data_IF_964821697793
#
_entry.id   IF_964821697793
#
_cell.length_a   1.000
_cell.length_b   1.000
_cell.length_c   1.000
_cell.angle_alpha   90.00
_cell.angle_beta   90.00
_cell.angle_gamma   90.00
#
_symmetry.space_group_name_H-M   'P 1'
#
loop_
_entity.id
_entity.type
_entity.pdbx_description
1 polymer ?
#
# COMPACT_ATOMS: atom_id res chain seq x y z
N UNK A 1 6.65 17.69 17.24
CA UNK A 1 7.92 16.92 16.75
C UNK A 1 7.46 15.51 15.50
N UNK A 2 8.27 15.89 14.46
CA UNK A 2 7.39 15.29 13.31
C UNK A 2 8.36 14.17 12.71
N UNK A 3 9.68 13.57 13.51
CA UNK A 3 9.94 12.56 13.23
C UNK A 3 9.86 11.45 14.28
N UNK A 4 9.52 10.12 14.01
CA UNK A 4 10.07 9.10 14.98
C UNK A 4 11.33 8.82 15.93
N UNK A 5 11.00 8.74 16.89
CA UNK A 5 12.15 8.47 17.75
C UNK A 5 12.86 7.51 17.54
N UNK A 6 14.10 8.13 17.01
CA UNK A 6 15.26 6.63 17.26
C UNK A 6 16.27 6.58 18.72
N UNK A 7 16.18 5.49 19.50
CA UNK A 7 16.17 5.12 20.54
C UNK A 7 17.09 3.53 20.10
N UNK A 8 18.58 3.66 20.96
CA UNK A 8 19.02 2.12 20.67
C UNK A 8 18.72 1.92 22.69
N UNK A 9 17.89 0.72 22.51
CA UNK A 9 17.71 0.41 23.81
C UNK A 9 19.07 -0.49 24.60
N UNK A 10 19.60 -0.86 23.51
CA UNK A 10 21.07 -1.23 24.25
C UNK A 10 21.65 -0.12 25.44
N UNK A 11 22.05 1.07 24.40
CA UNK A 11 22.66 2.03 25.52
C UNK A 11 21.51 2.56 26.44
N UNK A 12 20.38 2.22 26.89
CA UNK A 12 19.59 2.30 27.71
C UNK A 12 19.83 1.50 28.80
N UNK A 13 19.89 0.38 28.74
CA UNK A 13 19.92 -0.72 29.79
C UNK A 13 21.54 -0.63 30.20
N UNK A 14 22.67 -0.15 29.11
CA UNK A 14 23.54 0.11 29.38
C UNK A 14 24.20 1.37 30.41
N UNK A 15 23.18 2.73 30.17
CA UNK A 15 23.21 3.40 31.10
C UNK A 15 23.11 3.07 32.41
N UNK A 16 21.89 1.70 32.42
CA UNK A 16 21.93 0.98 33.94
C UNK A 16 22.57 0.58 34.58
N UNK A 17 23.59 0.58 33.96
CA UNK A 17 24.77 -0.16 34.79
C UNK A 17 24.65 -1.44 34.05
N UNK A 18 23.69 -2.64 32.86
CA UNK A 18 24.09 -3.72 32.82
C UNK A 18 25.00 -4.04 31.79
N UNK A 19 26.00 -4.98 31.98
CA UNK A 19 26.89 -5.06 31.30
C UNK A 19 26.19 -6.01 29.67
N UNK A 20 26.57 -5.19 28.38
CA UNK A 20 25.53 -5.85 27.44
C UNK A 20 27.00 -6.18 26.42
N UNK A 21 28.24 -6.40 27.04
CA UNK A 21 28.46 -7.17 26.36
C UNK A 21 29.69 -8.78 26.88
N UNK A 22 29.70 -10.12 26.26
CA UNK A 22 30.24 -11.00 26.60
C UNK A 22 31.81 -10.53 27.64
N UNK A 23 32.64 -9.61 27.64
CA UNK A 23 33.44 -9.56 28.36
C UNK A 23 33.05 -8.51 29.86
N UNK A 24 32.19 -7.64 29.08
CA UNK A 24 31.94 -7.07 30.66
C UNK A 24 31.00 -8.16 31.37
N UNK A 25 30.56 -8.60 31.10
CA UNK A 25 29.56 -9.74 31.99
C UNK A 25 30.89 -10.81 32.60
N UNK A 26 31.72 -11.20 31.84
CA UNK A 26 33.39 -12.06 32.46
C UNK A 26 33.61 -10.90 33.03
N UNK A 27 33.89 -10.20 33.06
CA UNK A 27 34.54 -9.62 33.64
C UNK A 27 34.13 -9.30 35.29
N UNK A 28 32.88 -9.38 35.32
CA UNK A 28 31.99 -8.93 36.49
C UNK A 28 31.70 -10.37 37.37
N UNK A 29 32.03 -11.25 36.55
CA UNK A 29 31.95 -12.64 36.84
C UNK A 29 33.15 -13.39 37.36
N UNK A 30 34.61 -12.85 36.89
CA UNK A 30 35.65 -12.84 37.05
C UNK A 30 36.10 -12.25 38.36
N UNK A 31 35.34 -11.07 38.76
CA UNK A 31 35.47 -10.22 40.08
C UNK A 31 34.94 -11.22 40.98
N UNK A 32 33.70 -11.15 40.91
CA UNK A 32 32.65 -11.84 42.12
C UNK A 32 33.71 -13.79 42.08
N UNK A 33 34.37 -14.55 41.28
CA UNK A 33 35.08 -15.52 41.57
C UNK A 33 36.07 -15.51 42.37
N UNK A 34 37.10 -14.34 42.07
CA UNK A 34 38.09 -13.87 42.58
C UNK A 34 37.92 -13.34 44.41
N UNK A 35 36.94 -12.61 44.61
CA UNK A 35 36.31 -12.51 45.85
C UNK A 35 36.22 -13.23 46.76
N UNK A 36 35.21 -15.09 46.26
CA UNK A 36 34.62 -15.97 46.92
C UNK A 36 36.11 -16.87 47.25
N UNK A 37 37.34 -16.63 46.52
CA UNK A 37 38.96 -17.22 46.45
C UNK A 37 38.46 -18.90 46.54
N UNK A 38 37.20 -19.52 46.04
CA UNK A 38 37.04 -20.91 46.11
C UNK A 38 37.90 -21.50 44.81
N UNK A 39 37.63 -20.87 43.64
CA UNK A 39 38.58 -21.58 42.51
C UNK A 39 39.67 -20.85 41.84
N UNK A 40 40.60 -21.97 42.14
CA UNK A 40 42.35 -21.68 42.17
C UNK A 40 42.84 -21.96 40.42
N UNK A 41 41.90 -22.20 39.17
CA UNK A 41 41.97 -22.46 38.11
C UNK A 41 40.90 -21.82 37.53
N UNK A 42 41.67 -20.74 36.81
CA UNK A 42 40.35 -19.73 35.87
C UNK A 42 41.25 -19.66 34.78
N UNK A 43 42.03 -20.47 34.54
CA UNK A 43 42.61 -21.09 32.90
C UNK A 43 41.51 -20.87 31.79
N UNK A 44 41.64 -20.31 30.65
CA UNK A 44 40.92 -19.92 29.24
C UNK A 44 41.23 -21.45 29.05
N UNK A 45 42.33 -22.52 29.45
CA UNK A 45 42.31 -23.67 28.45
C UNK A 45 41.44 -24.90 29.39
N UNK A 46 41.02 -24.10 30.44
CA UNK A 46 40.49 -24.92 31.95
C UNK A 46 38.89 -25.52 31.57
N UNK A 47 38.63 -26.75 31.03
CA UNK A 47 37.06 -27.51 30.81
C UNK A 47 36.41 -26.89 31.93
N UNK A 48 36.52 -26.78 33.01
CA UNK A 48 35.62 -26.46 34.09
C UNK A 48 35.46 -24.71 34.07
N UNK A 49 36.21 -24.08 34.38
CA UNK A 49 36.38 -22.98 33.65
C UNK A 49 35.54 -22.34 32.34
N UNK A 50 35.99 -22.80 31.47
CA UNK A 50 35.08 -22.64 30.29
C UNK A 50 33.24 -22.85 30.29
N UNK A 51 33.12 -24.00 31.14
CA UNK A 51 31.84 -24.32 31.16
C UNK A 51 30.89 -23.67 31.97
N UNK A 52 31.84 -23.19 32.69
CA UNK A 52 31.28 -22.28 34.23
C UNK A 52 30.76 -20.86 33.88
N UNK A 53 31.66 -20.02 33.06
CA UNK A 53 31.96 -19.23 32.55
C UNK A 53 30.50 -19.14 31.13
N UNK A 54 30.72 -20.07 30.21
CA UNK A 54 29.78 -19.82 29.77
C UNK A 54 28.29 -20.59 30.06
N UNK A 55 27.98 -21.24 31.14
CA UNK A 55 26.87 -21.34 32.07
C UNK A 55 26.24 -19.76 32.47
N UNK A 56 27.46 -19.19 32.71
CA UNK A 56 26.74 -18.30 33.28
C UNK A 56 26.70 -16.61 32.39
N UNK A 57 27.71 -16.97 31.50
CA UNK A 57 27.36 -15.48 30.16
C UNK A 57 26.15 -15.69 29.91
N UNK A 58 26.57 -16.78 28.83
CA UNK A 58 25.30 -16.65 27.89
C UNK A 58 23.94 -16.85 28.55
N UNK A 59 23.15 -16.78 29.47
CA UNK A 59 21.95 -16.33 29.96
C UNK A 59 21.87 -14.72 30.00
N UNK A 60 22.78 -14.28 31.09
CA UNK A 60 23.05 -13.33 30.64
C UNK A 60 22.63 -12.53 29.67
N UNK A 61 23.54 -12.94 28.57
CA UNK A 61 23.35 -12.19 27.12
C UNK A 61 22.23 -12.51 26.28
N UNK A 62 21.53 -13.85 26.41
CA UNK A 62 20.12 -13.71 26.36
C UNK A 62 19.22 -13.28 26.74
N UNK A 63 18.95 -13.19 27.79
CA UNK A 63 18.49 -12.46 28.79
C UNK A 63 18.18 -10.73 28.09
N UNK A 64 19.56 -10.37 27.79
CA UNK A 64 19.81 -9.18 27.04
C UNK A 64 19.37 -8.69 26.16
N UNK A 65 19.00 -9.39 25.41
CA UNK A 65 18.62 -9.66 24.04
C UNK A 65 17.16 -9.42 24.08
N UNK A 66 16.76 -10.08 24.77
CA UNK A 66 15.37 -10.81 25.07
C UNK A 66 14.03 -8.88 25.94
N UNK A 67 15.53 -8.54 26.35
CA UNK A 67 14.86 -7.36 27.15
C UNK A 67 15.20 -6.10 26.46
N UNK A 68 15.86 -6.48 25.39
CA UNK A 68 16.15 -5.22 24.65
C UNK A 68 15.27 -4.98 23.22
N UNK A 69 15.62 -6.57 22.80
CA UNK A 69 14.71 -6.63 20.93
C UNK A 69 13.02 -7.03 21.32
N UNK A 70 12.93 -7.42 22.63
CA UNK A 70 11.82 -7.66 22.59
C UNK A 70 10.39 -6.98 23.51
N UNK A 71 11.17 -6.41 24.77
CA UNK A 71 10.94 -6.26 25.46
C UNK A 71 10.65 -4.75 25.39
N UNK A 72 11.68 -4.27 25.79
CA UNK A 72 11.54 -2.40 25.51
C UNK A 72 11.15 -1.97 24.27
N UNK A 73 12.08 -3.19 22.90
CA UNK A 73 11.67 -2.43 21.89
C UNK A 73 9.49 -2.38 21.89
N UNK A 74 9.24 -3.44 22.49
CA UNK A 74 7.54 -3.61 22.38
C UNK A 74 7.39 -2.42 23.49
N UNK A 75 7.63 -1.55 24.32
CA UNK A 75 7.24 -0.78 25.44
C UNK A 75 5.98 0.41 25.01
N UNK A 76 6.85 0.69 24.13
CA UNK A 76 6.23 1.89 23.39
C UNK A 76 5.92 1.93 21.70
N UNK A 77 4.38 2.35 21.77
CA UNK A 77 3.20 2.86 20.32
C UNK A 77 5.11 3.30 19.25
N UNK A 78 5.64 4.14 19.22
CA UNK A 78 6.71 4.31 18.47
C UNK A 78 7.56 3.12 18.15
N UNK A 79 8.23 2.19 19.10
CA UNK A 79 9.19 0.93 18.33
C UNK A 79 7.84 -0.46 18.40
N UNK A 80 6.90 -0.42 19.47
CA UNK A 80 6.40 -1.74 19.33
C UNK A 80 5.28 -2.43 17.75
N UNK A 81 5.57 -3.47 17.25
CA UNK A 81 5.09 -4.37 15.91
C UNK A 81 4.33 -5.35 16.46
N UNK A 82 3.43 -6.01 15.97
CA UNK A 82 2.53 -6.71 15.46
C UNK A 82 2.26 -6.82 16.57
N UNK A 83 1.48 -7.88 17.13
CA UNK A 83 0.55 -8.21 18.44
C UNK A 83 0.45 -7.09 19.29
N UNK A 84 2.27 -6.58 20.10
CA UNK A 84 1.73 -5.70 21.40
C UNK A 84 1.72 -3.98 20.16
N UNK A 85 1.96 -3.92 19.22
CA UNK A 85 1.61 -2.80 19.06
C UNK A 85 -0.05 -2.85 18.94
N UNK A 86 -1.13 -3.49 18.66
CA UNK A 86 -2.62 -3.92 18.18
C UNK A 86 -3.07 -4.21 19.81
N UNK A 87 -2.01 -4.42 20.83
CA UNK A 87 -2.53 -4.30 22.38
C UNK A 87 -2.08 -2.68 22.73
N UNK A 88 -1.11 -2.26 22.12
CA UNK A 88 -0.88 -0.34 22.47
C UNK A 88 -2.03 0.00 22.03
N UNK A 89 -2.44 0.05 20.55
CA UNK A 89 -3.47 0.52 20.20
C UNK A 89 -4.80 0.51 20.54
N UNK A 90 -5.16 -1.10 21.16
CA UNK A 90 -6.34 -1.56 21.75
C UNK A 90 -6.62 -0.51 23.23
N UNK A 91 -5.20 -0.04 23.61
CA UNK A 91 -5.33 1.00 25.05
C UNK A 91 -6.06 2.27 24.77
N UNK A 92 -5.84 2.81 23.79
CA UNK A 92 -5.94 4.14 23.07
C UNK A 92 -7.18 4.04 22.09
N UNK A 93 -8.08 2.95 22.19
CA UNK A 93 -9.40 2.66 21.37
C UNK A 93 -9.22 2.89 20.10
N UNK A 94 -8.16 2.42 19.27
CA UNK A 94 -7.87 1.89 17.89
C UNK A 94 -7.58 0.48 18.02
N UNK A 95 -8.49 0.38 16.53
CA UNK A 95 -8.10 -1.46 15.95
C UNK A 95 -7.47 -1.02 14.83
N UNK A 96 -6.64 -1.76 14.30
CA UNK A 96 -5.98 -1.98 13.02
C UNK A 96 -7.23 -2.55 12.25
N UNK A 97 -6.88 -1.51 10.80
CA UNK A 97 -7.63 -1.63 9.96
C UNK A 97 -8.14 -3.14 9.56
N UNK A 98 -8.65 -3.95 8.97
CA UNK A 98 -8.11 -5.30 8.61
C UNK A 98 -8.61 -4.94 6.97
N UNK A 99 -7.56 -6.01 6.22
CA UNK A 99 -7.50 -5.91 4.59
C UNK A 99 -8.90 -6.49 4.42
N UNK A 100 -9.20 -5.31 3.33
CA UNK A 100 -10.11 -5.33 2.83
C UNK A 100 -10.46 -5.93 0.75
N UNK A 101 -11.69 -6.63 0.57
CA UNK A 101 -11.61 -6.70 -1.16
C UNK A 101 -12.17 -5.68 -1.60
N UNK A 102 -12.07 -5.48 -3.00
CA UNK A 102 -12.50 -4.39 -3.51
C UNK A 102 -14.03 -4.87 -4.05
N UNK A 103 -14.36 -4.10 -4.34
CA UNK A 103 -15.94 -4.62 -5.15
C UNK A 103 -16.32 -3.06 -5.88
N UNK A 104 -17.40 -3.92 -7.34
CA UNK A 104 -17.53 -3.05 -8.20
C UNK A 104 -18.83 -3.93 -8.97
N UNK A 105 -18.87 -3.15 -10.32
CA UNK A 105 -19.68 -3.64 -11.87
C UNK A 105 -18.81 -4.14 -12.69
N UNK A 106 -18.80 -4.88 -13.50
CA UNK A 106 -18.30 -5.35 -14.70
C UNK A 106 -19.64 -5.41 -15.34
N UNK A 107 -19.60 -5.32 -17.17
CA UNK A 107 -20.29 -5.16 -18.00
C UNK A 107 -20.04 -6.28 -18.54
N UNK A 108 -21.22 -7.15 -18.99
CA UNK A 108 -21.21 -8.00 -19.72
C UNK A 108 -22.08 -7.95 -20.99
N UNK A 109 -21.28 -8.33 -21.72
CA UNK A 109 -21.93 -8.30 -23.42
C UNK A 109 -21.97 -9.43 -24.27
N UNK A 110 -23.51 -9.01 -24.65
CA UNK A 110 -24.49 -10.57 -25.57
C UNK A 110 -23.90 -10.48 -26.74
N UNK A 111 -23.68 -11.82 -26.99
CA UNK A 111 -23.66 -12.00 -28.22
C UNK A 111 -24.50 -11.84 -29.11
N UNK A 112 -25.96 -12.11 -28.91
CA UNK A 112 -26.88 -11.96 -29.47
C UNK A 112 -28.05 -10.87 -28.55
N UNK A 113 -28.28 -9.64 -28.76
CA UNK A 113 -29.16 -9.39 -27.77
C UNK A 113 -30.65 -9.49 -27.69
N UNK A 114 -31.13 -9.93 -28.71
CA UNK A 114 -32.41 -11.15 -28.16
C UNK A 114 -32.45 -12.57 -27.27
N UNK A 115 -31.35 -13.13 -27.24
CA UNK A 115 -30.88 -14.45 -26.43
C UNK A 115 -31.25 -14.11 -25.06
N UNK A 116 -32.12 -14.60 -23.89
CA UNK A 116 -31.93 -14.50 -22.59
C UNK A 116 -30.43 -15.06 -22.06
N UNK A 117 -29.60 -14.52 -21.66
CA UNK A 117 -28.41 -15.22 -20.80
C UNK A 117 -28.46 -14.60 -19.24
N UNK A 118 -28.06 -16.08 -18.70
CA UNK A 118 -27.94 -15.80 -17.00
C UNK A 118 -26.61 -16.26 -17.34
N UNK A 119 -26.30 -15.21 -16.33
CA UNK A 119 -24.69 -15.41 -15.38
C UNK A 119 -24.96 -15.84 -14.05
N UNK A 120 -23.77 -16.92 -13.78
CA UNK A 120 -23.98 -17.49 -12.65
C UNK A 120 -23.01 -16.57 -11.28
N UNK A 121 -23.61 -16.45 -9.84
CA UNK A 121 -22.70 -16.39 -9.10
C UNK A 121 -21.81 -17.02 -8.67
N UNK A 122 -20.64 -16.10 -8.69
CA UNK A 122 -19.11 -17.22 -8.61
C UNK A 122 -18.22 -17.17 -10.32
N UNK A 123 -19.31 -16.57 -11.20
CA UNK A 123 -18.38 -16.30 -12.87
C UNK A 123 -17.31 -15.74 -12.74
N UNK A 124 -16.45 -15.81 -12.94
CA UNK A 124 -14.87 -15.40 -12.49
C UNK A 124 -14.22 -14.45 -13.70
N UNK A 125 -14.22 -13.11 -13.54
CA UNK A 125 -13.29 -12.55 -14.23
C UNK A 125 -12.18 -12.33 -14.41
N UNK A 126 -10.79 -12.27 -14.78
CA UNK A 126 -9.43 -11.96 -14.99
C UNK A 126 -8.98 -11.04 -15.48
N UNK A 127 -8.09 -10.75 -15.10
CA UNK A 127 -6.70 -10.00 -15.88
C UNK A 127 -5.59 -10.67 -17.10
N UNK A 128 -5.35 -9.95 -17.81
CA UNK A 128 -3.69 -10.64 -18.19
C UNK A 128 -3.14 -10.52 -16.81
N UNK A 129 -1.83 -11.63 -17.12
CA UNK A 129 -0.85 -11.35 -16.27
C UNK A 129 -0.09 -10.02 -16.26
N UNK A 130 -0.02 -9.41 -15.39
CA UNK A 130 0.49 -8.09 -14.52
C UNK A 130 1.29 -8.41 -13.63
N UNK A 131 2.93 -8.54 -14.17
CA UNK A 131 4.36 -8.90 -13.06
C UNK A 131 4.38 -10.77 -12.46
N UNK A 132 3.71 -10.93 -13.53
CA UNK A 132 3.64 -12.81 -12.80
C UNK A 132 1.87 -12.90 -11.97
N UNK A 133 1.68 -12.09 -12.24
CA UNK A 133 -0.17 -11.93 -11.09
C UNK A 133 -1.09 -11.76 -12.13
N UNK A 134 -2.23 -12.32 -11.41
CA UNK A 134 -3.54 -12.39 -12.70
C UNK A 134 -4.34 -11.95 -11.29
N UNK A 135 -5.32 -11.22 -11.51
CA UNK A 135 -6.35 -10.55 -10.40
C UNK A 135 -7.89 -10.98 -10.47
N UNK A 136 -8.05 -11.73 -10.20
CA UNK A 136 -9.44 -12.25 -10.29
C UNK A 136 -10.76 -11.52 -9.06
N UNK A 137 -12.22 -10.93 -9.97
CA UNK A 137 -12.90 -10.90 -9.69
C UNK A 137 -14.01 -11.82 -9.76
N UNK A 138 -15.05 -12.18 -9.06
CA UNK A 138 -16.29 -13.12 -9.17
C UNK A 138 -17.58 -12.50 -8.80
N UNK A 139 -18.64 -12.61 -9.84
CA UNK A 139 -20.09 -12.08 -9.48
C UNK A 139 -20.75 -12.57 -8.23
N UNK A 140 -21.24 -11.59 -7.62
CA UNK A 140 -21.56 -11.79 -6.11
C UNK A 140 -23.20 -12.55 -6.39
N UNK A 141 -23.98 -12.47 -7.10
CA UNK A 141 -24.86 -13.38 -7.14
C UNK A 141 -25.54 -13.43 -9.02
N UNK A 142 -26.11 -14.67 -8.86
CA UNK A 142 -26.61 -15.11 -10.30
C UNK A 142 -27.74 -13.64 -10.89
N UNK A 143 -27.64 -13.41 -12.31
CA UNK A 143 -27.82 -12.16 -12.74
C UNK A 143 -28.90 -13.00 -13.97
N UNK A 144 -29.74 -12.40 -14.37
CA UNK A 144 -30.72 -12.56 -15.93
C UNK A 144 -30.13 -11.40 -16.55
N UNK A 145 -30.07 -11.80 -17.87
CA UNK A 145 -30.21 -10.43 -18.48
C UNK A 145 -30.95 -10.65 -19.66
N UNK A 146 -32.03 -9.84 -19.78
CA UNK A 146 -33.02 -10.41 -20.81
C UNK A 146 -32.98 -10.33 -21.95
N UNK A 147 -33.34 -10.51 -23.15
CA UNK A 147 -34.52 -9.85 -24.24
C UNK A 147 -34.22 -8.74 -24.42
N UNK A 148 -33.32 -8.17 -25.45
CA UNK A 148 -33.76 -6.74 -26.31
C UNK A 148 -32.33 -6.16 -25.46
N UNK A 149 -31.59 -6.22 -24.34
CA UNK A 149 -30.70 -6.18 -23.55
C UNK A 149 -29.38 -6.35 -24.35
N UNK A 150 -28.37 -5.52 -25.00
CA UNK A 150 -26.99 -5.79 -25.40
C UNK A 150 -26.45 -6.51 -24.63
N UNK A 151 -26.26 -5.53 -23.65
CA UNK A 151 -25.24 -5.57 -22.19
C UNK A 151 -25.62 -5.19 -20.43
N UNK A 152 -25.28 -5.70 -19.90
CA UNK A 152 -25.35 -5.35 -18.60
C UNK A 152 -24.31 -4.94 -17.81
N UNK A 153 -24.35 -4.35 -16.32
CA UNK A 153 -23.63 -4.47 -15.63
C UNK A 153 -23.94 -5.06 -14.15
N UNK A 154 -22.55 -6.26 -13.89
CA UNK A 154 -22.94 -7.41 -12.86
C UNK A 154 -22.54 -6.91 -11.81
N UNK A 155 -22.50 -6.92 -9.94
CA UNK A 155 -21.95 -6.89 -9.25
C UNK A 155 -20.89 -8.21 -8.74
N UNK A 156 -19.39 -7.42 -8.69
CA UNK A 156 -18.39 -8.47 -8.67
C UNK A 156 -17.91 -8.01 -7.37
N UNK A 157 -17.30 -9.26 -6.78
CA UNK A 157 -16.01 -8.69 -5.76
C UNK A 157 -14.63 -9.76 -6.25
N UNK A 158 -13.57 -8.71 -5.64
CA UNK A 158 -12.62 -9.47 -5.75
C UNK A 158 -12.17 -11.06 -4.69
N UNK A 159 -11.58 -11.93 -5.77
CA UNK A 159 -11.34 -13.34 -5.21
C UNK A 159 -10.36 -13.12 -3.52
N UNK A 160 -9.60 -11.99 -3.67
CA UNK A 160 -8.57 -11.81 -2.68
C UNK A 160 -8.71 -10.84 -2.25
N UNK A 161 -8.12 -9.70 -1.36
CA UNK A 161 -7.94 -8.63 -0.52
C UNK A 161 -6.83 -7.85 -0.89
N UNK A 162 -6.91 -7.07 -0.68
CA UNK A 162 -5.53 -6.08 -0.93
C UNK A 162 -5.89 -4.94 -1.87
N UNK A 163 -5.33 -3.50 -1.75
CA UNK A 163 -5.32 -2.38 -2.98
C UNK A 163 -5.21 -3.07 -4.22
N UNK A 164 -3.98 -3.49 -4.32
CA UNK A 164 -3.84 -4.13 -5.90
C UNK A 164 -4.86 -4.54 -6.58
N UNK A 165 -5.88 -5.23 -6.31
CA UNK A 165 -7.10 -5.40 -7.19
C UNK A 165 -7.64 -3.82 -7.49
N UNK A 166 -7.19 -2.58 -6.96
CA UNK A 166 -8.05 -1.63 -7.61
C UNK A 166 -7.34 -1.37 -9.10
N UNK A 167 -7.68 -1.64 -10.25
CA UNK A 167 -6.87 -1.78 -11.11
C UNK A 167 -7.99 -0.60 -11.83
N UNK A 168 -7.42 -0.10 -13.19
CA UNK A 168 -7.71 1.19 -13.40
C UNK A 168 -8.82 0.42 -15.36
N UNK A 169 -10.16 0.91 -15.31
CA UNK A 169 -10.75 0.62 -16.31
C UNK A 169 -10.05 -0.20 -17.16
N UNK A 170 -10.32 -1.69 -17.99
CA UNK A 170 -9.80 -2.31 -18.86
C UNK A 170 -8.95 -2.94 -18.41
N UNK A 171 -8.75 -3.26 -16.83
CA UNK A 171 -7.64 -4.60 -16.83
C UNK A 171 -8.43 -5.54 -16.74
N UNK A 172 -9.76 -5.86 -16.18
CA UNK A 172 -10.82 -6.66 -15.87
C UNK A 172 -11.61 -7.28 -17.45
N UNK A 173 -11.42 -8.39 -17.63
CA UNK A 173 -11.58 -8.31 -19.60
C UNK A 173 -11.67 -9.54 -20.07
N UNK A 174 -11.28 -10.78 -19.20
CA UNK A 174 -11.15 -12.14 -19.41
C UNK A 174 -12.21 -13.02 -19.33
N UNK A 175 -12.94 -13.97 -19.77
CA UNK A 175 -13.41 -14.99 -18.56
C UNK A 175 -12.61 -16.12 -19.06
N UNK A 176 -11.92 -16.67 -18.12
CA UNK A 176 -11.14 -17.63 -17.86
C UNK A 176 -12.11 -19.28 -18.19
N UNK A 177 -13.16 -18.89 -18.20
CA UNK A 177 -13.94 -19.96 -18.62
C UNK A 177 -15.52 -19.11 -19.42
N UNK A 178 -15.64 -19.64 -20.13
CA UNK A 178 -17.10 -19.21 -21.61
C UNK A 178 -18.60 -18.98 -20.55
N UNK A 179 -18.93 -18.06 -21.03
CA UNK A 179 -19.98 -17.85 -20.09
C UNK A 179 -20.98 -17.83 -21.45
N UNK A 180 -21.75 -18.93 -21.86
CA UNK A 180 -22.67 -19.05 -23.00
C UNK A 180 -23.56 -17.80 -23.36
N UNK A 181 -23.57 -17.57 -24.69
CA UNK A 181 -24.47 -16.26 -24.94
C UNK A 181 -23.71 -15.15 -24.80
N UNK A 182 -22.19 -14.75 -24.21
CA UNK A 182 -21.67 -13.50 -23.37
C UNK A 182 -20.30 -13.81 -24.19
N UNK A 183 -20.14 -12.49 -24.98
CA UNK A 183 -18.85 -12.61 -26.04
C UNK A 183 -17.82 -11.70 -25.24
N UNK A 184 -17.85 -11.09 -24.84
CA UNK A 184 -17.04 -10.27 -23.38
C UNK A 184 -17.40 -9.61 -22.42
N UNK A 185 -16.52 -9.45 -21.66
CA UNK A 185 -16.38 -8.58 -20.52
C UNK A 185 -15.43 -7.05 -20.39
N UNK A 186 -16.04 -6.45 -19.81
CA UNK A 186 -15.05 -5.34 -19.23
C UNK A 186 -15.48 -4.43 -18.06
N UNK A 187 -14.28 -3.93 -17.45
CA UNK A 187 -14.18 -3.04 -16.65
C UNK A 187 -14.08 -1.65 -17.07
N UNK A 188 -15.56 -0.74 -17.16
CA UNK A 188 -15.93 0.28 -17.15
C UNK A 188 -14.93 1.73 -16.32
N UNK A 189 -15.14 2.67 -16.91
CA UNK A 189 -14.92 3.84 -16.10
C UNK A 189 -15.93 3.78 -14.56
N UNK A 190 -15.43 3.75 -13.45
CA UNK A 190 -16.16 4.34 -12.03
C UNK A 190 -16.65 2.65 -11.73
N UNK A 191 -15.58 1.92 -12.59
CA UNK A 191 -16.21 0.05 -11.92
C UNK A 191 -16.21 -0.20 -10.72
N UNK A 192 -15.08 0.28 -10.16
CA UNK A 192 -14.65 0.58 -8.88
C UNK A 192 -15.61 0.87 -7.59
N UNK A 193 -16.72 0.04 -6.83
CA UNK A 193 -17.25 0.78 -6.15
C UNK A 193 -16.86 0.84 -4.72
N UNK A 194 -16.18 -0.39 -3.72
CA UNK A 194 -15.50 -0.44 -2.97
C UNK A 194 -14.04 -0.33 -3.14
N UNK A 195 -13.08 0.17 -2.80
CA UNK A 195 -11.41 0.24 -2.97
C UNK A 195 -11.41 -1.16 -2.29
N UNK A 196 -10.83 -1.83 -2.57
CA UNK A 196 -9.88 -3.30 -1.64
C UNK A 196 -8.23 -2.21 -1.17
N UNK A 197 -8.12 -2.89 -0.12
CA UNK A 197 -7.11 -2.21 1.12
C UNK A 197 -6.24 -3.31 1.70
N UNK A 198 -5.02 -3.02 1.88
CA UNK A 198 -4.20 -3.92 2.43
C UNK A 198 -4.36 -4.12 3.99
N UNK A 199 -4.00 -5.00 4.81
CA UNK A 199 -4.22 -4.89 6.22
C UNK A 199 -3.04 -3.58 6.52
N UNK A 200 -3.71 -2.73 7.49
CA UNK A 200 -2.62 -1.75 7.87
C UNK A 200 -1.75 -1.93 8.24
N UNK A 201 -0.87 -1.40 7.66
CA UNK A 201 0.71 -1.95 8.35
C UNK A 201 0.86 -0.97 9.76
N UNK A 202 2.17 -1.36 10.59
CA UNK A 202 2.43 -0.94 11.47
C UNK A 202 3.25 0.65 11.88
N UNK A 203 3.52 0.94 10.94
CA UNK A 203 3.73 2.68 10.73
C UNK A 203 2.48 3.01 10.71
N UNK A 204 1.75 2.98 9.75
CA UNK A 204 0.40 4.05 9.75
C UNK A 204 -0.63 3.64 10.64
N UNK A 205 -0.53 2.40 11.64
CA UNK A 205 -1.16 2.12 12.90
C UNK A 205 -0.72 2.93 13.80
N UNK A 206 0.62 3.24 13.66
CA UNK A 206 1.65 4.28 14.78
C UNK A 206 0.90 5.37 14.82
N UNK A 207 0.82 6.08 13.86
CA UNK A 207 0.56 7.28 13.49
C UNK A 207 -0.98 7.73 13.59
N UNK A 208 -2.08 6.68 13.53
CA UNK A 208 -2.97 6.42 13.68
C UNK A 208 -3.45 6.88 15.49
N UNK A 209 -2.51 5.67 16.33
CA UNK A 209 -2.23 5.80 17.81
C UNK A 209 -2.23 7.14 18.19
N UNK A 210 -1.21 7.65 17.63
CA UNK A 210 -0.45 8.98 18.17
C UNK A 210 -1.57 10.19 17.76
N UNK A 211 -2.37 10.04 16.72
CA UNK A 211 -3.58 10.91 16.18
C UNK A 211 -4.58 10.99 17.29
N UNK A 212 -5.23 9.79 18.08
CA UNK A 212 -6.53 10.05 18.63
C UNK A 212 -6.10 10.47 19.78
N UNK A 213 -5.05 11.26 20.23
CA UNK A 213 -4.84 12.29 21.45
C UNK A 213 -6.12 13.65 21.00
N UNK A 214 -5.37 13.63 19.64
CA UNK A 214 -5.92 15.06 18.51
C UNK A 214 -7.43 15.02 18.52
N UNK A 215 -7.65 13.99 18.86
CA UNK A 215 -9.39 13.65 18.32
C UNK A 215 -10.42 13.32 19.65
N UNK A 216 -9.48 14.61 20.96
CA UNK A 216 -10.47 14.82 21.92
C UNK A 216 -11.13 16.41 22.46
N UNK A 217 -10.65 17.08 20.84
CA UNK A 217 -11.14 18.55 20.89
C UNK A 217 -12.32 18.29 19.72
N UNK A 218 -13.48 19.23 20.72
CA UNK A 218 -14.86 19.74 19.58
C UNK A 218 -14.54 20.47 18.56
N UNK A 219 -13.14 20.68 18.10
CA UNK A 219 -12.69 21.08 17.37
C UNK A 219 -12.16 20.78 16.22
N UNK A 220 -13.09 20.86 15.45
CA UNK A 220 -12.24 20.02 13.64
C UNK A 220 -11.46 20.33 13.11
N UNK A 221 -10.18 19.98 13.49
CA UNK A 221 -8.57 20.54 13.10
C UNK A 221 -8.71 19.77 11.78
N UNK A 222 -7.70 19.48 11.05
CA UNK A 222 -7.10 18.77 9.90
C UNK A 222 -6.83 17.33 10.62
N UNK A 223 -6.06 17.21 11.23
CA UNK A 223 -5.80 16.09 11.92
C UNK A 223 -7.16 14.95 12.39
N UNK A 224 -8.22 15.75 12.72
CA UNK A 224 -9.35 15.19 13.03
C UNK A 224 -10.18 15.03 11.70
N UNK A 225 -10.49 15.47 11.06
CA UNK A 225 -10.62 15.27 9.31
C UNK A 225 -10.09 13.86 9.07
N UNK A 226 -8.83 14.08 8.79
CA UNK A 226 -7.87 13.45 7.89
C UNK A 226 -8.23 11.75 9.10
N UNK A 227 -7.96 11.70 9.95
CA UNK A 227 -8.01 10.32 10.87
C UNK A 227 -9.80 10.01 10.88
N UNK A 228 -10.39 10.92 10.73
CA UNK A 228 -12.18 9.82 10.65
C UNK A 228 -12.22 9.40 8.93
N UNK A 229 -11.78 10.49 7.93
CA UNK A 229 -12.12 10.14 6.42
C UNK A 229 -11.22 9.09 6.44
N UNK A 230 -9.69 8.76 6.72
CA UNK A 230 -9.05 7.48 6.28
C UNK A 230 -9.50 6.34 7.22
N UNK A 231 -10.15 6.91 8.31
CA UNK A 231 -11.27 5.41 8.60
C UNK A 231 -12.26 4.72 8.28
N UNK A 232 -13.21 5.96 7.63
CA UNK A 232 -14.03 5.64 6.77
C UNK A 232 -13.87 5.04 5.31
N UNK A 233 -12.57 5.52 4.76
CA UNK A 233 -12.17 5.53 3.47
C UNK A 233 -11.14 4.38 3.06
N UNK A 234 -11.09 3.74 4.18
CA UNK A 234 -10.02 2.51 4.45
C UNK A 234 -8.45 2.92 3.85
N UNK A 235 -8.40 4.69 3.89
CA UNK A 235 -7.09 5.19 3.12
C UNK A 235 -6.08 5.17 4.19
N UNK A 236 -4.61 5.39 3.59
CA UNK A 236 -3.64 6.31 4.81
C UNK A 236 -3.84 7.84 5.03
N UNK A 237 -3.35 8.36 6.04
CA UNK A 237 -3.37 9.72 6.41
C UNK A 237 -2.88 10.40 5.23
N UNK A 238 -1.74 10.41 4.80
CA UNK A 238 -0.79 10.73 3.71
C UNK A 238 -1.55 11.04 2.47
N UNK A 239 -2.89 10.20 2.14
CA UNK A 239 -3.63 10.01 1.22
C UNK A 239 -4.68 11.12 0.66
N UNK A 240 -4.80 11.83 1.77
CA UNK A 240 -5.98 12.92 2.09
C UNK A 240 -5.15 14.37 2.19
N UNK A 241 -6.01 15.10 1.29
CA UNK A 241 -5.32 16.34 1.34
C UNK A 241 -6.36 17.81 1.10
N UNK A 242 -6.20 18.51 2.14
CA UNK A 242 -7.14 19.76 2.10
C UNK A 242 -6.65 20.97 1.29
N UNK A 243 -8.13 21.11 0.82
CA UNK A 243 -7.94 22.95 0.25
C UNK A 243 -8.95 23.29 1.38
N UNK A 244 -8.42 24.25 2.18
CA UNK A 244 -9.10 25.46 3.09
C UNK A 244 -9.25 26.36 2.64
N UNK A 245 -10.38 27.06 2.71
CA UNK A 245 -11.18 28.39 2.09
C UNK A 245 -11.75 27.92 0.93
N UNK A 246 -12.28 26.98 0.77
CA UNK A 246 -13.05 26.55 -0.16
C UNK A 246 -14.03 27.60 -1.26
N UNK A 247 -14.39 27.30 -2.63
CA UNK A 247 -14.36 28.11 -3.67
C UNK A 247 -16.24 28.11 -2.81
N UNK A 248 -16.69 27.46 -1.72
CA UNK A 248 -18.21 27.62 -1.33
C UNK A 248 -18.32 28.56 -0.09
N UNK A 249 -17.65 29.30 0.23
CA UNK A 249 -17.40 30.41 0.92
C UNK A 249 -16.45 30.38 2.46
N UNK A 250 -16.65 31.13 3.43
CA UNK A 250 -16.24 31.01 4.84
C UNK A 250 -16.77 29.90 5.64
N UNK A 251 -15.77 29.16 6.16
CA UNK A 251 -16.18 27.89 6.76
C UNK A 251 -15.98 26.66 5.93
N UNK A 252 -15.60 26.55 5.33
CA UNK A 252 -15.48 25.84 4.25
C UNK A 252 -14.22 24.85 3.91
N UNK A 253 -14.13 23.66 3.79
CA UNK A 253 -12.92 22.81 3.45
C UNK A 253 -13.14 21.62 2.27
N UNK A 254 -12.63 21.41 1.53
CA UNK A 254 -12.40 20.27 0.38
C UNK A 254 -11.22 19.43 1.13
N UNK A 255 -11.39 17.95 1.04
CA UNK A 255 -10.78 16.87 0.99
C UNK A 255 -10.23 16.13 0.02
N UNK A 256 -9.48 15.92 -0.90
CA UNK A 256 -9.30 15.32 -1.92
C UNK A 256 -8.37 14.00 -1.76
N UNK A 257 -8.85 12.89 -1.95
CA UNK A 257 -8.87 11.72 -1.85
C UNK A 257 -7.99 11.01 -2.66
N UNK A 258 -6.70 10.34 -2.42
CA UNK A 258 -5.81 9.59 -3.77
C UNK A 258 -6.08 8.24 -3.57
N UNK A 259 -5.94 7.51 -4.26
CA UNK A 259 -6.06 5.91 -3.99
C UNK A 259 -4.93 5.84 -4.74
N UNK A 260 -3.97 4.59 -3.89
CA UNK A 260 -2.77 3.83 -4.47
C UNK A 260 -2.57 3.55 -5.82
N UNK A 261 -3.97 2.89 -6.02
CA UNK A 261 -4.39 2.09 -7.74
C UNK A 261 -5.46 3.04 -8.57
N UNK A 262 -5.97 2.58 -9.56
CA UNK A 262 -6.89 3.30 -10.10
C UNK A 262 -7.98 4.31 -10.04
N UNK A 263 -8.83 4.67 -9.73
CA UNK A 263 -9.47 5.84 -9.96
C UNK A 263 -10.92 5.49 -8.48
N UNK A 264 -10.60 7.08 -7.94
CA UNK A 264 -11.99 6.74 -6.85
C UNK A 264 -13.48 7.46 -7.62
N UNK A 265 -13.82 6.52 -7.70
CA UNK A 265 -15.59 6.22 -8.16
C UNK A 265 -16.70 7.12 -7.28
N UNK A 266 -17.30 7.85 -7.96
CA UNK A 266 -18.17 9.11 -7.03
C UNK A 266 -19.19 8.24 -5.92
N UNK A 267 -19.38 7.04 -6.50
CA UNK A 267 -20.09 6.14 -5.32
C UNK A 267 -19.33 6.03 -3.52
N UNK A 268 -17.88 5.63 -4.12
CA UNK A 268 -17.37 5.91 -3.08
C UNK A 268 -16.53 7.05 -2.22
N UNK A 269 -16.80 7.86 -2.95
CA UNK A 269 -16.33 9.57 -2.98
C UNK A 269 -18.07 9.88 -1.96
N UNK A 270 -18.91 9.10 -2.53
CA UNK A 270 -20.48 9.62 -1.38
C UNK A 270 -20.83 8.77 -0.19
N UNK A 271 -19.99 7.77 -0.01
CA UNK A 271 -19.65 7.17 0.82
C UNK A 271 -19.03 7.56 2.09
N UNK A 272 -17.89 8.41 1.69
CA UNK A 272 -17.03 9.40 2.82
C UNK A 272 -18.13 10.37 2.90
N UNK A 273 -18.23 10.89 2.40
CA UNK A 273 -19.65 12.25 2.42
C UNK A 273 -20.64 12.33 3.41
N UNK A 274 -21.64 11.07 3.09
CA UNK A 274 -22.62 10.68 3.87
C UNK A 274 -22.37 10.17 5.08
N UNK A 275 -21.40 10.13 5.25
CA UNK A 275 -20.48 9.26 6.42
C UNK A 275 -19.91 11.12 7.67
N UNK A 276 -19.14 11.80 6.57
CA UNK A 276 -18.92 13.05 7.38
C UNK A 276 -20.49 14.34 7.42
N UNK A 277 -21.04 14.22 6.47
CA UNK A 277 -21.76 15.22 6.47
C UNK A 277 -23.30 14.44 6.95
N UNK A 278 -23.80 13.62 6.58
CA UNK A 278 -24.67 13.12 6.76
C UNK A 278 -24.94 12.66 8.11
N UNK A 279 -23.88 11.76 8.97
CA UNK A 279 -24.17 11.12 10.26
C UNK A 279 -23.58 12.24 11.22
N UNK A 280 -23.14 13.27 10.87
CA UNK A 280 -22.63 14.03 11.50
C UNK A 280 -21.12 14.05 12.12
N UNK A 281 -20.54 13.40 11.47
CA UNK A 281 -19.14 13.44 11.96
C UNK A 281 -18.40 14.50 11.30
N UNK A 282 -18.82 15.65 11.77
CA UNK A 282 -18.14 17.33 11.49
C UNK A 282 -18.44 18.15 12.39
N UNK A 283 -17.98 19.83 12.52
CA UNK A 283 -17.69 20.14 13.64
C UNK A 283 -18.83 21.59 13.15
N UNK A 284 -19.45 21.89 14.26
CA UNK A 284 -20.50 23.01 14.15
C UNK A 284 -20.36 24.13 13.34
N UNK A 285 -20.86 24.21 12.12
CA UNK A 285 -20.56 25.25 11.45
C UNK A 285 -19.42 25.00 9.75
N UNK A 286 -18.91 24.23 10.28
CA UNK A 286 -18.06 23.50 9.02
C UNK A 286 -19.09 23.02 8.23
N UNK A 287 -18.04 23.21 6.87
CA UNK A 287 -19.34 22.72 5.51
C UNK A 287 -17.53 21.51 5.01
N UNK A 288 -17.53 20.41 4.93
CA UNK A 288 -16.82 19.56 4.58
C UNK A 288 -17.13 18.95 3.61
N UNK A 289 -16.39 18.88 2.23
CA UNK A 289 -16.96 17.98 1.07
C UNK A 289 -15.60 17.17 0.63
N UNK A 290 -15.76 15.41 0.62
CA UNK A 290 -14.32 14.62 -0.04
C UNK A 290 -14.94 15.02 -1.41
N UNK A 291 -13.86 14.54 -2.03
CA UNK A 291 -13.73 14.70 -3.54
C UNK A 291 -12.49 13.88 -4.39
N UNK A 292 -12.60 12.81 -5.19
CA UNK A 292 -11.77 12.48 -5.70
C UNK A 292 -10.28 13.51 -5.98
N UNK A 293 -8.87 13.19 -5.99
CA UNK A 293 -7.88 13.91 -6.37
C UNK A 293 -8.41 14.16 -7.90
N UNK A 294 -7.83 15.21 -8.32
CA UNK A 294 -8.32 15.77 -9.62
C UNK A 294 -6.86 15.12 -10.16
N UNK A 295 -7.45 14.72 -11.54
CA UNK A 295 -6.30 14.69 -12.26
C UNK A 295 -6.04 15.62 -13.88
N UNK A 296 -4.87 15.21 -13.59
CA UNK A 296 -4.52 15.98 -14.93
C UNK A 296 -4.08 14.99 -16.35
N UNK A 297 -4.33 14.97 -17.59
CA UNK A 297 -4.37 13.85 -18.37
C UNK A 297 -3.10 14.34 -19.39
N UNK A 298 -2.31 12.77 -19.44
CA UNK A 298 -1.01 12.99 -20.31
C UNK A 298 -0.48 12.03 -21.49
N UNK A 299 0.14 12.36 -22.53
CA UNK A 299 0.34 11.74 -23.83
C UNK A 299 1.68 11.33 -24.16
N UNK A 300 1.89 9.77 -23.39
CA UNK A 300 3.53 9.45 -23.60
C UNK A 300 3.96 8.41 -24.54
N UNK A 301 4.76 8.82 -24.98
CA UNK A 301 5.68 7.76 -26.03
C UNK A 301 6.91 7.63 -25.36
N UNK A 302 7.26 6.44 -24.97
CA UNK A 302 8.45 5.62 -24.84
C UNK A 302 9.14 4.60 -25.52
N UNK A 303 10.69 5.17 -26.24
CA UNK A 303 11.73 4.34 -27.30
C UNK A 303 12.42 3.41 -25.87
N UNK A 304 12.11 2.35 -26.00
CA UNK A 304 13.52 1.54 -25.24
C UNK A 304 14.24 0.73 -26.34
N UNK A 305 15.57 1.20 -25.99
CA UNK A 305 16.59 0.50 -26.94
C UNK A 305 17.21 -0.29 -26.16
N UNK A 306 17.57 -1.49 -26.84
CA UNK A 306 18.35 -2.67 -26.82
C UNK A 306 19.30 -3.05 -27.84
N UNK A 307 20.08 -3.41 -26.97
CA UNK A 307 21.50 -3.98 -27.98
C UNK A 307 21.69 -4.43 -28.60
N UNK A 308 20.70 -5.57 -28.83
CA UNK A 308 20.43 -6.11 -30.17
C UNK A 308 18.83 -7.01 -30.32
N UNK A 309 17.89 -6.16 -30.92
CA UNK A 309 16.68 -7.05 -31.18
C UNK A 309 16.17 -8.45 -31.83
N UNK A 310 17.59 -8.93 -32.86
CA UNK A 310 17.49 -9.94 -33.19
C UNK A 310 17.95 -11.05 -32.47
N UNK A 311 18.63 -10.86 -31.07
CA UNK A 311 18.40 -11.75 -30.19
C UNK A 311 17.77 -11.60 -29.59
N UNK A 312 16.44 -11.33 -29.31
CA UNK A 312 15.53 -11.11 -28.41
C UNK A 312 14.42 -12.38 -29.37
N UNK A 313 13.98 -13.13 -28.38
CA UNK A 313 13.04 -14.10 -29.26
C UNK A 313 11.16 -13.02 -29.51
N UNK A 314 10.18 -13.65 -29.82
CA UNK A 314 9.31 -12.49 -29.67
C UNK A 314 8.28 -12.45 -28.75
N UNK A 315 8.60 -13.66 -28.01
CA UNK A 315 8.19 -14.07 -26.49
C UNK A 315 8.92 -13.08 -25.34
N UNK A 316 10.09 -12.81 -25.51
CA UNK A 316 11.26 -12.04 -24.80
C UNK A 316 10.73 -10.44 -24.67
N UNK A 317 10.65 -10.36 -26.62
CA UNK A 317 10.41 -8.61 -26.95
C UNK A 317 8.64 -8.17 -26.32
N UNK A 318 8.06 -8.71 -26.58
CA UNK A 318 6.48 -8.94 -26.25
C UNK A 318 6.57 -8.87 -24.24
N UNK A 319 7.08 -9.41 -23.86
CA UNK A 319 7.52 -9.66 -22.16
C UNK A 319 8.68 -8.13 -21.69
N UNK A 320 9.13 -7.59 -22.37
CA UNK A 320 9.84 -7.20 -21.69
C UNK A 320 8.95 -5.70 -22.24
N UNK A 321 8.30 -5.59 -23.21
CA UNK A 321 7.56 -4.40 -23.96
C UNK A 321 6.34 -4.13 -22.25
N UNK A 322 5.87 -5.43 -22.30
CA UNK A 322 4.13 -5.24 -21.68
C UNK A 322 4.51 -5.12 -19.87
N UNK A 323 6.12 -5.74 -19.49
CA UNK A 323 6.97 -5.29 -18.48
C UNK A 323 7.28 -3.97 -18.01
N UNK A 324 7.67 -3.25 -19.11
CA UNK A 324 8.04 -1.78 -18.99
C UNK A 324 6.60 -0.65 -18.88
N UNK A 325 5.48 -1.17 -19.38
CA UNK A 325 4.39 -0.65 -19.87
C UNK A 325 3.42 -0.64 -18.37
N UNK A 326 3.01 -1.73 -18.16
CA UNK A 326 2.57 -1.98 -16.97
C UNK A 326 3.21 -1.39 -15.49
N UNK A 327 4.75 -1.27 -15.88
CA UNK A 327 5.91 -0.59 -14.60
C UNK A 327 5.33 0.78 -14.68
N UNK A 328 5.23 1.51 -15.84
CA UNK A 328 4.70 2.86 -16.54
C UNK A 328 3.47 3.23 -15.75
N UNK A 329 2.50 2.27 -15.89
CA UNK A 329 0.99 2.60 -15.79
C UNK A 329 1.17 2.06 -14.05
N UNK A 330 1.71 1.93 -13.35
CA UNK A 330 2.04 1.59 -11.93
C UNK A 330 2.59 3.02 -11.61
N UNK A 331 3.16 3.58 -12.15
CA UNK A 331 3.78 4.99 -11.64
C UNK A 331 3.08 6.02 -12.01
N UNK A 332 2.05 5.85 -13.10
CA UNK A 332 0.48 6.62 -13.23
C UNK A 332 -0.56 5.97 -12.37
N UNK A 333 -0.30 4.68 -11.64
CA UNK A 333 -1.42 4.50 -10.36
C UNK A 333 -2.03 4.01 -11.47
N UNK A 334 -2.25 3.25 -12.57
CA UNK A 334 -3.20 2.32 -13.08
C UNK A 334 -3.49 0.64 -12.37
N UNK A 335 -2.06 0.53 -12.02
CA UNK A 335 -1.95 -0.74 -11.04
C UNK A 335 -0.97 -0.54 -10.11
N UNK A 336 -1.00 -1.28 -9.22
CA UNK A 336 0.04 -1.47 -7.92
C UNK A 336 1.28 -2.62 -7.84
N UNK A 337 1.34 -3.08 -9.38
CA UNK A 337 2.34 -4.34 -9.25
C UNK A 337 3.69 -4.25 -9.43
N UNK A 338 4.35 -2.82 -9.75
CA UNK A 338 6.04 -2.51 -9.63
C UNK A 338 5.97 -1.43 -8.29
N UNK A 339 7.39 -2.06 -7.11
CA UNK A 339 8.01 -1.03 -6.35
C UNK A 339 8.41 0.07 -7.36
N UNK A 340 8.26 0.86 -7.71
CA UNK A 340 8.28 2.76 -8.62
C UNK A 340 7.67 3.93 -8.28
N UNK A 341 8.20 4.83 -8.18
CA UNK A 341 7.55 5.93 -7.45
C UNK A 341 6.36 6.10 -8.38
N UNK A 342 5.44 6.75 -7.69
CA UNK A 342 4.37 6.86 -8.00
C UNK A 342 4.26 8.21 -8.25
N UNK A 343 3.29 8.96 -9.17
CA UNK A 343 3.00 10.60 -9.21
C UNK A 343 2.35 10.92 -8.30
N UNK A 344 2.39 12.07 -7.65
CA UNK A 344 2.19 12.73 -6.43
C UNK A 344 1.68 14.35 -6.80
N UNK A 345 0.44 14.33 -5.98
CA UNK A 345 0.15 16.17 -5.67
C UNK A 345 1.28 17.39 -4.99
N UNK A 346 1.63 17.91 -5.34
CA UNK A 346 2.80 18.80 -4.61
C UNK A 346 4.06 18.72 -4.96
N UNK A 347 4.15 17.60 -6.06
CA UNK A 347 5.70 16.67 -6.00
C UNK A 347 6.28 16.67 -7.47
N UNK A 348 6.99 17.04 -8.09
CA UNK A 348 7.80 16.32 -9.23
C UNK A 348 7.88 15.08 -9.48
N UNK A 349 7.27 14.83 -10.72
CA UNK A 349 7.68 13.02 -11.16
C UNK A 349 8.78 13.47 -12.35
N UNK A 350 9.60 12.77 -12.10
CA UNK A 350 10.74 12.45 -12.77
C UNK A 350 11.25 11.72 -13.60
N UNK A 351 10.69 11.50 -14.89
CA UNK A 351 11.64 10.88 -15.94
C UNK A 351 12.39 10.19 -15.56
N UNK A 352 13.69 10.84 -15.67
CA UNK A 352 14.90 10.63 -15.13
C UNK A 352 15.53 9.23 -14.02
N UNK A 353 14.25 9.53 -13.18
CA UNK A 353 13.71 8.47 -11.91
C UNK A 353 13.22 7.22 -12.67
N UNK A 354 12.50 7.69 -12.89
CA UNK A 354 11.47 6.23 -13.68
C UNK A 354 12.41 5.77 -14.64
N UNK A 355 13.16 6.18 -15.35
CA UNK A 355 14.48 5.32 -16.03
C UNK A 355 15.11 5.11 -15.49
N UNK A 356 15.29 5.22 -14.21
CA UNK A 356 16.76 4.49 -13.55
C UNK A 356 16.11 3.51 -12.98
N UNK A 357 14.72 3.41 -12.51
CA UNK A 357 13.79 2.44 -11.56
C UNK A 357 13.39 1.24 -12.96
N UNK A 358 13.14 0.95 -14.20
CA UNK A 358 13.14 0.81 -15.39
C UNK A 358 14.03 -0.28 -15.42
N UNK A 359 15.55 0.71 -15.82
CA UNK A 359 16.88 -0.34 -15.95
C UNK A 359 17.58 -1.33 -14.69
N UNK A 360 16.49 -0.76 -13.60
CA UNK A 360 16.75 -2.25 -12.42
C UNK A 360 15.97 -2.87 -12.57
N UNK A 361 14.84 -2.88 -12.93
CA UNK A 361 13.94 -3.62 -12.65
C UNK A 361 14.16 -4.79 -14.20
N UNK A 362 14.25 -4.03 -15.47
CA UNK A 362 14.69 -4.65 -16.81
C UNK A 362 15.84 -4.50 -17.44
N UNK A 363 16.96 -5.75 -17.10
CA UNK A 363 18.09 -6.07 -17.70
C UNK A 363 18.54 -5.68 -18.87
N UNK A 364 17.55 -6.01 -19.64
CA UNK A 364 17.36 -6.58 -21.47
C UNK A 364 17.04 -4.88 -22.06
N UNK A 365 16.88 -3.77 -21.00
CA UNK A 365 16.40 -1.90 -21.23
C UNK A 365 17.86 -1.54 -21.46
N UNK A 366 18.65 -1.19 -22.73
CA UNK A 366 19.93 -0.65 -22.00
C UNK A 366 20.24 0.94 -22.26
N UNK A 367 18.69 1.56 -23.21
CA UNK A 367 18.19 2.93 -22.81
C UNK A 367 17.56 3.14 -23.07
N UNK A 368 16.69 4.86 -22.51
CA UNK A 368 14.88 5.28 -22.88
C UNK A 368 15.43 6.43 -22.89
N UNK A 369 14.26 6.62 -23.72
CA UNK A 369 14.13 7.83 -24.50
C UNK A 369 12.08 8.20 -24.16
N UNK A 370 11.96 9.12 -23.14
CA UNK A 370 10.75 9.67 -23.06
C UNK A 370 10.30 11.20 -23.98
N UNK A 371 8.89 11.20 -24.51
CA UNK A 371 8.31 12.02 -25.13
C UNK A 371 8.19 13.33 -24.70
N UNK A 372 7.92 13.11 -23.33
CA UNK A 372 7.88 14.02 -22.35
C UNK A 372 8.94 14.42 -21.21
N UNK A 373 8.94 15.50 -20.65
CA UNK A 373 9.93 16.42 -19.61
C UNK A 373 9.34 16.15 -18.40
N UNK A 374 9.94 16.33 -17.15
CA UNK A 374 9.38 16.06 -16.07
C UNK A 374 8.00 17.12 -15.25
N UNK A 375 7.13 16.07 -14.29
CA UNK A 375 5.87 17.02 -14.69
C UNK A 375 5.77 17.52 -13.29
N UNK A 376 4.96 18.92 -12.78
CA UNK A 376 5.08 19.27 -11.71
C UNK A 376 3.94 18.81 -11.57
N UNK A 377 3.25 18.71 -10.05
CA UNK A 377 2.13 18.86 -9.68
C UNK A 377 1.65 19.79 -8.68
N UNK A 378 0.27 20.38 -8.75
CA UNK A 378 0.09 21.12 -7.90
C UNK A 378 -1.22 20.33 -6.69
N UNK A 379 -2.76 20.88 -6.56
CA UNK A 379 -3.44 19.98 -5.80
C UNK A 379 -4.15 19.03 -7.28
N UNK A 380 -3.33 17.94 -8.06
CA UNK A 380 -3.92 17.37 -8.43
C UNK A 380 -2.97 15.92 -8.71
N UNK A 381 -3.57 15.10 -9.60
CA UNK A 381 -2.30 13.86 -9.72
C UNK A 381 -2.22 13.45 -11.43
N UNK A 382 -1.08 13.34 -11.69
CA UNK A 382 -0.91 12.62 -13.32
C UNK A 382 -1.17 11.40 -13.66
N UNK A 383 -2.29 11.50 -14.67
CA UNK A 383 -2.42 10.08 -14.82
C UNK A 383 -1.91 10.25 -16.71
N UNK A 384 -2.00 8.59 -17.21
CA UNK A 384 -1.73 8.16 -18.49
C UNK A 384 -3.08 8.64 -19.38
N UNK A 385 -3.42 9.21 -20.69
CA UNK A 385 -4.11 9.24 -21.51
C UNK A 385 -3.90 8.18 -22.20
N UNK A 386 -2.71 8.28 -23.04
CA UNK A 386 -2.25 7.01 -23.76
C UNK A 386 -1.02 7.19 -23.50
N UNK A 387 -0.40 5.47 -23.80
CA UNK A 387 0.87 4.96 -23.68
C UNK A 387 1.12 4.10 -24.88
N UNK A 388 2.53 4.70 -25.19
CA UNK A 388 3.16 4.24 -26.36
C UNK A 388 4.55 3.74 -26.12
N UNK A 389 4.64 2.70 -25.95
CA UNK A 389 6.02 1.62 -26.09
C UNK A 389 6.38 1.56 -27.15
N UNK A 390 7.34 1.35 -27.88
CA UNK A 390 8.21 0.74 -28.73
C UNK A 390 10.20 0.16 -28.32
N UNK A 391 10.24 -0.92 -29.02
CA UNK A 391 11.51 -1.21 -28.99
C UNK A 391 12.07 -1.16 -30.49
N UNK A 392 14.03 -0.90 -30.01
CA UNK A 392 14.67 0.51 -30.68
C UNK A 392 15.71 -1.08 -30.65
N UNK A 393 16.76 -0.76 -31.74
CA UNK A 393 18.23 -1.02 -31.50
C UNK A 393 19.25 -0.05 -30.88
N UNK A 394 19.64 -0.13 -29.73
CA UNK A 394 20.76 0.77 -29.98
C UNK A 394 21.42 1.40 -31.35
#
# INVERSE_FOLDING_TARGET
MTEKPQIDFEDVVKASGMPVTDSEVRDRFNAIAAEEGMITNTSRMSPFWRLVTAIVTAPVMWLKEVLVSTVLANMFVATASGSMLRLLAWAVNVTAKPASAAQGVIRFFKEDARAVVTVKAGTVIQTERINGRVYELATTGDMVIPSGTASALLPVKATGTGGAYNLAPGYYRILPVAVDGISHVASEENWLTVPGADEESDDELRERCRNQFNLVGNYHTDAVYRSMIAGVAGLSIDRIFFEHEAPRGPGTANAYLLLDSGVASAPFVNAVNDYINTQGHHGHGDDMQCYAMPETRHDLAVTVYVRNLANLTDDERNSLKAGIENMIRCAFRENADFDVRKTWPYSRFSFSQLGREIHKTFALADSLSFSLGDITSELNVPRLKSLVVSLENE
#
